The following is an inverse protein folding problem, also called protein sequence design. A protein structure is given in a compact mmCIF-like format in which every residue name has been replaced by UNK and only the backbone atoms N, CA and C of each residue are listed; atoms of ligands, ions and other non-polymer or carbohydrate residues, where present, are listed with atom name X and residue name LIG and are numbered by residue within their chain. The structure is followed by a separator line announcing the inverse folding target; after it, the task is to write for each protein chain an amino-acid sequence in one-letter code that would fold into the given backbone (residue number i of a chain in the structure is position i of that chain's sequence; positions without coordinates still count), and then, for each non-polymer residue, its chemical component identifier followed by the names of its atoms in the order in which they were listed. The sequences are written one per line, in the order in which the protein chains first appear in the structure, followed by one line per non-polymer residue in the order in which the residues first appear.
data_IF_179673229231
#
_entry.id   IF_179673229231
#
_cell.length_a   1.000
_cell.length_b   1.000
_cell.length_c   1.000
_cell.angle_alpha   90.00
_cell.angle_beta   90.00
_cell.angle_gamma   90.00
#
_symmetry.space_group_name_H-M   'P 1'
#
loop_
_entity.id
_entity.type
_entity.pdbx_description
1 polymer ?
#
# COMPACT_ATOMS: atom_id res chain seq x y z
N UNK A 1 5.44 -8.82 -5.97
CA UNK A 1 5.08 -7.52 -5.45
C UNK A 1 5.03 -8.29 -4.22
N UNK A 2 6.04 -8.21 -3.85
CA UNK A 2 6.60 -9.16 -2.62
C UNK A 2 6.43 -7.99 -1.29
N UNK A 3 6.34 -8.84 -0.47
CA UNK A 3 5.90 -8.81 1.01
C UNK A 3 7.29 -8.94 1.74
N UNK A 4 7.96 -8.33 3.09
CA UNK A 4 8.91 -8.78 3.09
C UNK A 4 8.72 -8.13 4.66
N UNK A 5 9.58 -8.91 5.79
CA UNK A 5 10.08 -8.76 7.21
C UNK A 5 10.64 -7.31 6.87
N UNK A 6 10.34 -6.28 7.93
CA UNK A 6 11.11 -5.26 7.50
C UNK A 6 11.94 -5.36 9.55
N UNK A 7 11.35 -5.99 10.41
CA UNK A 7 11.86 -6.63 11.54
C UNK A 7 11.21 -7.30 12.34
N UNK A 8 11.28 -7.90 13.19
CA UNK A 8 10.35 -8.82 14.48
C UNK A 8 9.46 -8.16 14.91
N UNK A 9 9.06 -6.79 14.14
CA UNK A 9 7.87 -6.36 14.75
C UNK A 9 7.02 -5.31 14.36
N UNK A 10 7.56 -5.70 12.25
CA UNK A 10 6.75 -5.20 11.37
C UNK A 10 7.42 -5.43 10.03
N UNK A 11 5.90 -5.55 8.86
CA UNK A 11 6.15 -5.42 7.60
C UNK A 11 6.60 -4.78 6.90
N UNK A 12 7.04 -5.08 5.38
CA UNK A 12 7.28 -3.78 4.54
C UNK A 12 7.31 -4.44 3.06
N UNK A 13 6.21 -3.61 2.53
CA UNK A 13 5.66 -4.14 0.94
C UNK A 13 6.31 -2.46 0.31
N UNK A 14 6.63 -2.71 -0.56
CA UNK A 14 7.43 -1.51 -1.60
C UNK A 14 6.62 -2.08 -3.10
N UNK A 15 5.96 -0.92 -3.67
CA UNK A 15 5.88 -0.99 -5.35
C UNK A 15 6.14 -0.18 -5.70
N UNK A 16 6.44 0.23 -6.91
CA UNK A 16 7.43 1.05 -7.92
C UNK A 16 6.42 1.50 -8.85
N UNK A 17 6.01 3.24 -8.11
CA UNK A 17 4.67 3.70 -9.24
C UNK A 17 5.89 4.94 -10.37
N UNK A 18 6.87 4.18 -11.08
CA UNK A 18 7.53 4.91 -11.82
C UNK A 18 6.90 5.05 -13.23
N UNK A 19 5.93 3.99 -13.63
CA UNK A 19 5.28 4.30 -14.61
C UNK A 19 4.07 5.72 -14.44
N UNK A 20 3.62 5.62 -13.28
CA UNK A 20 2.78 6.61 -12.92
C UNK A 20 3.02 8.20 -12.78
N UNK A 21 4.53 8.09 -12.38
CA UNK A 21 5.23 9.07 -12.22
C UNK A 21 5.39 9.60 -13.83
N UNK A 22 5.45 9.61 -14.54
CA UNK A 22 6.12 9.89 -16.42
C UNK A 22 4.64 10.86 -16.15
N UNK A 23 3.15 10.31 -15.98
CA UNK A 23 1.91 10.91 -16.19
C UNK A 23 1.49 11.95 -15.30
N UNK A 24 1.68 12.38 -13.61
CA UNK A 24 1.33 12.50 -12.84
C UNK A 24 2.62 12.99 -12.04
N UNK A 25 2.32 14.32 -11.44
CA UNK A 25 3.00 14.79 -10.60
C UNK A 25 2.63 14.33 -9.07
N UNK A 26 3.60 13.12 -8.62
CA UNK A 26 3.22 12.25 -7.20
C UNK A 26 3.95 13.20 -6.08
N UNK A 27 4.42 13.90 -6.01
CA UNK A 27 4.92 14.37 -4.90
C UNK A 27 4.30 15.17 -4.05
N UNK A 28 3.24 15.76 -4.33
CA UNK A 28 1.93 16.50 -3.73
C UNK A 28 0.83 14.87 -3.57
N UNK A 29 0.54 14.47 -4.14
CA UNK A 29 -0.37 13.42 -4.05
C UNK A 29 -0.42 12.71 -1.96
N UNK A 30 -1.50 11.73 -1.94
CA UNK A 30 -2.07 11.21 -0.81
C UNK A 30 -2.36 10.19 -1.18
N UNK A 31 -1.72 9.28 -1.10
CA UNK A 31 -1.81 7.86 -1.59
C UNK A 31 -2.92 7.04 -0.52
N UNK A 32 -3.79 6.26 -1.09
CA UNK A 32 -4.46 5.45 0.34
C UNK A 32 -4.29 3.82 -0.80
N UNK A 33 -4.82 3.24 0.71
CA UNK A 33 -4.15 1.70 0.38
C UNK A 33 -5.56 1.10 1.48
N UNK A 34 -5.87 -0.10 0.60
CA UNK A 34 -7.22 -0.40 1.77
C UNK A 34 -6.93 -1.96 1.07
N UNK A 35 -7.69 -2.70 2.25
CA UNK A 35 -7.10 -4.57 2.14
C UNK A 35 -9.25 -4.66 2.57
N UNK A 36 -9.54 -5.74 1.57
CA UNK A 36 -10.72 -6.27 1.74
C UNK A 36 -10.50 -8.10 1.46
N UNK A 37 -11.69 -8.66 2.05
CA UNK A 37 -11.41 -9.77 2.49
C UNK A 37 -11.01 -10.41 0.77
N UNK A 38 -12.02 -10.16 -0.33
CA UNK A 38 -12.19 -10.66 -1.47
C UNK A 38 -12.60 -10.03 -2.78
N UNK A 39 -12.36 -10.23 -3.91
CA UNK A 39 -13.09 -8.96 -4.81
C UNK A 39 -14.78 -9.11 -5.04
N UNK A 40 -14.54 -7.91 -5.22
CA UNK A 40 -16.34 -7.23 -4.87
C UNK A 40 -16.91 -6.87 -3.40
N UNK A 41 -15.93 -7.39 -2.55
CA UNK A 41 -16.65 -7.43 -0.80
C UNK A 41 -16.67 -5.69 -1.19
N UNK A 42 -17.57 -5.13 -0.40
CA UNK A 42 -17.30 -3.54 0.39
C UNK A 42 -16.64 -3.49 1.92
N UNK A 43 -16.60 -4.09 2.84
CA UNK A 43 -15.74 -4.27 3.73
C UNK A 43 -14.20 -3.93 3.48
N UNK A 44 -14.07 -2.79 4.41
CA UNK A 44 -12.79 -2.65 3.97
C UNK A 44 -12.25 -3.11 5.29
N UNK A 45 -11.17 -4.01 5.75
CA UNK A 45 -10.63 -4.56 6.76
C UNK A 45 -9.41 -4.00 7.47
N UNK A 46 -8.51 -3.25 6.32
CA UNK A 46 -7.66 -2.66 6.56
C UNK A 46 -7.21 -1.25 5.51
N UNK A 47 -6.76 -0.55 6.37
CA UNK A 47 -6.58 0.67 5.56
C UNK A 47 -5.14 1.55 5.73
N UNK A 48 -4.39 1.80 4.67
CA UNK A 48 -2.94 2.79 5.08
C UNK A 48 -3.87 4.21 4.49
N UNK A 49 -3.30 5.21 4.77
CA UNK A 49 -3.02 6.73 4.00
C UNK A 49 -1.43 7.51 4.13
N UNK A 50 -1.38 7.82 3.31
CA UNK A 50 -0.34 8.87 3.30
C UNK A 50 -0.30 10.42 4.31
N UNK A 51 -1.42 10.55 3.96
CA UNK A 51 -2.08 12.01 4.40
C UNK A 51 -3.59 12.32 4.99
N UNK A 52 -3.89 12.54 6.35
CA UNK A 52 -3.12 12.11 7.58
C UNK A 52 -2.61 10.51 7.29
N UNK A 53 -1.63 10.19 7.89
CA UNK A 53 -0.84 8.85 8.05
C UNK A 53 -1.81 8.32 9.05
N UNK A 54 -1.71 6.79 8.60
CA UNK A 54 -2.75 5.69 9.28
C UNK A 54 -1.92 5.15 11.11
N UNK A 55 -2.12 6.21 12.01
CA UNK A 55 -1.68 6.35 13.33
C UNK A 55 -1.73 4.99 13.81
N UNK A 56 -3.07 4.63 13.80
CA UNK A 56 -3.73 3.20 14.74
C UNK A 56 -2.86 2.00 14.17
N UNK A 57 -2.22 1.44 12.84
CA UNK A 57 -2.43 0.37 12.42
C UNK A 57 -1.26 0.55 11.16
N UNK A 58 -1.08 1.06 10.70
CA UNK A 58 0.00 1.22 9.61
C UNK A 58 0.19 2.32 8.54
N UNK A 59 1.71 2.41 8.34
CA UNK A 59 2.30 3.45 7.65
C UNK A 59 2.24 3.57 6.32
N UNK A 60 1.79 4.58 5.57
CA UNK A 60 2.31 4.43 3.66
C UNK A 60 2.79 5.54 3.49
N UNK A 61 4.00 5.63 2.71
CA UNK A 61 5.23 6.57 2.79
C UNK A 61 5.54 6.52 0.95
N UNK A 62 6.05 7.84 0.32
CA UNK A 62 6.09 7.76 -0.64
C UNK A 62 7.39 8.51 -0.99
N UNK A 63 8.60 7.86 -1.54
CA UNK A 63 10.09 8.14 -1.72
C UNK A 63 9.60 9.14 -3.17
N UNK A 64 10.00 10.26 -3.31
CA UNK A 64 9.88 11.24 -5.04
C UNK A 64 11.32 10.65 -5.34
N UNK A 65 12.12 10.45 -4.77
CA UNK A 65 13.73 10.26 -5.56
C UNK A 65 13.78 8.87 -6.09
N UNK A 66 13.50 7.65 -5.94
CA UNK A 66 12.99 6.35 -6.38
C UNK A 66 11.98 6.39 -6.87
N UNK A 67 11.02 6.49 -6.56
CA UNK A 67 9.64 6.43 -6.78
C UNK A 67 8.79 5.73 -6.16
N UNK A 68 9.33 5.22 -5.21
CA UNK A 68 8.85 3.72 -4.43
C UNK A 68 7.44 4.50 -3.75
N UNK A 69 6.33 3.38 -3.43
CA UNK A 69 5.29 3.40 -2.54
C UNK A 69 5.83 2.52 -1.29
N UNK A 70 5.91 2.58 0.09
CA UNK A 70 6.32 1.88 0.82
C UNK A 70 5.20 1.87 1.94
N UNK A 71 4.38 0.59 2.20
CA UNK A 71 3.50 0.46 3.35
C UNK A 71 3.70 -0.64 4.45
N UNK A 72 3.62 -0.26 5.38
CA UNK A 72 4.12 -1.02 6.44
C UNK A 72 2.89 -1.44 7.41
N UNK A 73 2.74 -2.53 8.35
CA UNK A 73 1.85 -2.82 9.47
C UNK A 73 2.58 -3.90 10.67
N UNK A 74 2.59 -3.76 11.55
CA UNK A 74 2.53 -4.68 12.90
C UNK A 74 2.60 -5.93 12.57
N UNK A 75 3.37 -6.65 13.23
CA UNK A 75 3.61 -7.83 13.01
C UNK A 75 2.59 -8.61 13.20
N UNK A 76 1.46 -8.49 14.69
CA UNK A 76 0.22 -8.82 15.05
C UNK A 76 -0.59 -9.22 13.69
N UNK A 77 -0.43 -8.27 12.85
CA UNK A 77 -1.46 -8.18 11.65
C UNK A 77 -1.33 -9.02 10.29
N UNK A 78 0.27 -9.62 10.19
CA UNK A 78 0.81 -10.17 8.98
C UNK A 78 0.07 -11.25 8.73
N UNK A 79 -0.56 -12.24 9.48
CA UNK A 79 -1.53 -13.08 9.43
C UNK A 79 -2.60 -12.87 8.43
N UNK A 80 -3.76 -11.74 9.14
CA UNK A 80 -4.38 -11.04 8.29
C UNK A 80 -4.24 -10.44 7.09
N UNK A 81 -2.85 -9.85 7.03
CA UNK A 81 -2.31 -9.38 5.79
C UNK A 81 -1.83 -10.36 4.60
N UNK A 82 -1.67 -11.72 5.51
CA UNK A 82 -0.80 -12.46 4.58
C UNK A 82 -2.22 -13.35 3.92
N UNK A 83 -3.63 -13.74 4.56
CA UNK A 83 -4.58 -14.35 3.75
C UNK A 83 -4.86 -13.83 2.26
N UNK A 84 -4.01 -15.15 1.64
CA UNK A 84 -4.49 -15.27 -0.18
C UNK A 84 -6.17 -14.82 -0.36
N UNK A 85 -7.07 -15.01 0.10
CA UNK A 85 -8.37 -14.47 -0.08
C UNK A 85 -8.51 -12.94 -0.20
N UNK A 86 -7.12 -12.33 0.54
CA UNK A 86 -7.28 -11.06 0.70
C UNK A 86 -6.89 -9.88 -0.60
N UNK A 87 -7.93 -8.90 -1.22
CA UNK A 87 -7.70 -7.84 -2.02
C UNK A 87 -7.30 -6.24 -1.78
N UNK A 88 -6.39 -6.20 -2.27
CA UNK A 88 -5.80 -4.73 -2.34
C UNK A 88 -5.90 -3.70 -3.50
N UNK A 89 -6.49 -2.21 -2.82
CA UNK A 89 -6.58 -1.47 -3.58
C UNK A 89 -5.75 -0.33 -3.02
N UNK A 90 -5.31 0.45 -4.16
CA UNK A 90 -3.85 1.37 -4.33
C UNK A 90 -4.42 2.73 -4.95
N UNK A 91 -4.62 3.87 -4.86
CA UNK A 91 -4.78 4.65 -5.08
C UNK A 91 -4.68 6.51 -4.72
N UNK A 92 -4.31 7.30 -5.73
CA UNK A 92 -3.83 8.38 -5.31
C UNK A 92 -5.07 9.75 -5.74
N UNK A 93 -5.08 10.34 -4.87
CA UNK A 93 -5.37 11.86 -4.66
C UNK A 93 -4.46 12.69 -5.05
N UNK A 94 -4.68 13.27 -6.34
CA UNK A 94 -3.69 14.49 -6.68
C UNK A 94 -4.11 15.91 -6.19
N UNK A 95 -3.49 16.80 -5.59
CA UNK A 95 -3.79 17.84 -5.20
C UNK A 95 -4.78 18.98 -6.11
N UNK A 96 -5.28 19.77 -5.55
CA UNK A 96 -6.15 20.89 -6.29
C UNK A 96 -4.74 21.94 -7.03
N UNK A 97 -4.91 21.83 -8.33
CA UNK A 97 -6.22 22.52 -9.32
C UNK A 97 -6.48 21.50 -9.84
N UNK A 98 -6.33 20.29 -9.90
CA UNK A 98 -6.85 18.96 -10.66
C UNK A 98 -6.98 17.63 -9.73
N UNK A 99 -7.63 17.77 -9.04
CA UNK A 99 -8.02 16.62 -7.86
C UNK A 99 -8.13 15.58 -8.64
N UNK A 100 -7.74 14.65 -8.79
CA UNK A 100 -8.13 13.51 -10.14
C UNK A 100 -7.64 12.29 -8.83
N UNK A 101 -8.87 11.64 -8.65
CA UNK A 101 -8.49 10.08 -8.00
C UNK A 101 -7.50 9.00 -8.98
N UNK A 102 -6.88 8.54 -9.36
CA UNK A 102 -6.08 7.84 -10.23
C UNK A 102 -5.74 6.41 -9.58
N UNK A 103 -6.28 5.56 -9.94
CA UNK A 103 -6.73 4.08 -9.45
C UNK A 103 -4.99 3.54 -9.93
N UNK A 104 -4.07 2.84 -9.15
CA UNK A 104 -3.19 3.06 -9.34
C UNK A 104 -3.07 1.09 -9.68
N UNK A 105 -4.18 0.65 -8.68
CA UNK A 105 -4.43 -1.23 -9.01
C UNK A 105 -5.58 -1.26 -8.51
N UNK A 106 -6.11 -2.08 -8.90
CA UNK A 106 -7.76 -2.21 -8.06
C UNK A 106 -8.00 -3.79 -7.98
N UNK A 107 -7.79 -4.71 -6.93
CA UNK A 107 -7.99 -6.08 -7.00
C UNK A 107 -6.15 -6.87 -6.96
N UNK A 108 -5.08 -6.27 -6.78
CA UNK A 108 -3.78 -6.95 -6.16
C UNK A 108 -4.58 -7.81 -5.08
N UNK A 109 -3.33 -8.57 -5.27
CA UNK A 109 -3.00 -9.77 -4.52
C UNK A 109 -1.04 -9.44 -4.01
N UNK A 110 -1.07 -9.69 -2.60
CA UNK A 110 0.35 -9.31 -1.84
C UNK A 110 0.65 -10.95 -1.86
N UNK A 111 1.94 -11.45 -1.86
CA UNK A 111 2.37 -12.98 -1.99
C UNK A 111 3.77 -12.66 -1.10
N UNK A 112 3.78 -13.05 -0.23
CA UNK A 112 5.45 -13.38 0.28
C UNK A 112 6.28 -14.07 -0.54
N UNK A 113 7.38 -13.02 -0.60
CA UNK A 113 8.52 -14.11 -0.99
C UNK A 113 9.30 -14.38 0.39
N UNK A 114 9.23 -15.61 0.36
CA UNK A 114 10.25 -15.77 1.56
C UNK A 114 11.92 -16.10 1.12
N UNK A 115 12.09 -14.86 2.19
CA UNK A 115 13.35 -14.24 2.45
C UNK A 115 14.55 -14.65 3.02
N UNK A 116 13.92 -14.63 4.81
CA UNK A 116 14.94 -15.05 5.63
C UNK A 116 13.91 -16.12 6.19
N UNK A 117 14.98 -17.76 5.59
CA UNK A 117 14.99 -18.72 7.11
C UNK A 117 15.53 -18.17 8.66
N UNK A 118 15.00 -17.83 9.48
CA UNK A 118 15.75 -18.30 11.03
C UNK A 118 16.13 -19.96 10.74
#
# INVERSE_FOLDING_TARGET
MDLAFANNQSWIWTVSLSQWALLYDLTQATFRMQMRAAAGDTLVIYRWSSNPADMARGLLSYEPSSKLLTSTAPYADMAQIAAATNVYDLQAQLPVPNPAMVKIFTGGALSFSSGVTR
#
